data_IF_059917058604
#
_entry.id   IF_059917058604
#
_cell.length_a   1.000
_cell.length_b   1.000
_cell.length_c   1.000
_cell.angle_alpha   90.00
_cell.angle_beta   90.00
_cell.angle_gamma   90.00
#
_symmetry.space_group_name_H-M   'P 1'
#
loop_
_entity.id
_entity.type
_entity.pdbx_description
1 polymer ?
#
# COMPACT_ATOMS: atom_id res chain seq x y z
N UNK A 1 -14.61 4.43 -16.00
CA UNK A 1 -13.08 3.44 -16.03
C UNK A 1 -12.15 3.62 -17.06
N UNK A 2 -11.02 4.11 -16.70
CA UNK A 2 -9.75 4.48 -18.43
C UNK A 2 -10.07 3.00 -19.35
N UNK A 3 -9.90 3.72 -20.16
CA UNK A 3 -9.76 2.54 -21.58
C UNK A 3 -8.29 2.18 -21.71
N UNK A 4 -7.33 2.32 -21.06
CA UNK A 4 -5.80 2.29 -20.99
C UNK A 4 -6.20 1.14 -20.05
N UNK A 5 -6.81 0.64 -19.15
CA UNK A 5 -6.96 -0.40 -17.97
C UNK A 5 -6.52 -1.77 -19.07
N UNK A 6 -6.46 -2.79 -18.24
CA UNK A 6 -6.01 -4.14 -18.20
C UNK A 6 -7.49 -4.68 -18.63
N UNK A 7 -8.53 -4.31 -18.07
CA UNK A 7 -9.74 -4.85 -18.24
C UNK A 7 -10.71 -4.02 -18.35
N UNK A 8 -11.49 -3.68 -19.69
CA UNK A 8 -13.27 -2.81 -19.77
C UNK A 8 -13.91 -2.83 -19.27
N UNK A 9 -15.25 -1.74 -19.28
CA UNK A 9 -15.37 -1.20 -18.02
C UNK A 9 -17.16 -2.94 -18.24
N UNK A 10 -17.02 -3.58 -19.20
CA UNK A 10 -18.18 -4.21 -19.51
C UNK A 10 -17.57 -5.75 -18.89
N UNK A 11 -16.25 -6.32 -18.99
CA UNK A 11 -15.95 -7.35 -18.44
C UNK A 11 -15.65 -7.03 -16.40
N UNK A 12 -15.58 -5.85 -16.30
CA UNK A 12 -15.27 -5.35 -14.66
C UNK A 12 -17.24 -5.45 -14.42
N UNK A 13 -17.59 -5.29 -15.03
CA UNK A 13 -19.53 -5.58 -14.50
C UNK A 13 -20.31 -6.57 -14.48
N UNK A 14 -19.22 -7.33 -16.12
CA UNK A 14 -19.55 -9.21 -15.24
C UNK A 14 -19.56 -9.84 -14.09
N UNK A 15 -17.65 -9.38 -14.30
CA UNK A 15 -17.31 -10.29 -13.01
C UNK A 15 -18.42 -9.51 -11.48
N UNK A 16 -17.95 -8.19 -11.67
CA UNK A 16 -18.90 -8.03 -10.34
C UNK A 16 -20.30 -8.72 -10.26
N UNK A 17 -21.45 -8.52 -11.29
CA UNK A 17 -22.45 -9.48 -11.71
C UNK A 17 -22.61 -10.87 -11.04
N UNK A 18 -21.52 -11.30 -11.39
CA UNK A 18 -21.26 -12.73 -10.87
C UNK A 18 -20.81 -13.36 -9.49
N UNK A 19 -20.00 -12.11 -9.19
CA UNK A 19 -19.28 -12.20 -7.94
C UNK A 19 -20.70 -12.30 -6.56
N UNK A 20 -21.99 -11.22 -7.15
CA UNK A 20 -22.67 -10.86 -6.43
C UNK A 20 -24.10 -11.91 -6.54
N UNK A 21 -24.27 -12.87 -7.65
CA UNK A 21 -25.00 -13.69 -7.71
C UNK A 21 -24.69 -15.15 -7.07
N UNK A 22 -23.12 -15.13 -6.53
CA UNK A 22 -22.75 -15.98 -5.68
C UNK A 22 -21.81 -16.90 -6.89
N UNK A 23 -21.82 -16.89 -7.91
CA UNK A 23 -21.14 -17.72 -8.91
C UNK A 23 -19.49 -17.82 -8.45
N UNK A 24 -18.89 -19.10 -8.62
CA UNK A 24 -17.58 -19.33 -8.51
C UNK A 24 -16.97 -18.28 -9.91
N UNK A 25 -16.55 -17.40 -10.26
CA UNK A 25 -15.59 -16.81 -10.98
C UNK A 25 -14.40 -17.64 -11.24
N UNK A 26 -13.76 -18.15 -12.06
CA UNK A 26 -12.13 -19.05 -12.22
C UNK A 26 -11.16 -17.83 -11.75
N UNK A 27 -10.79 -17.32 -10.80
CA UNK A 27 -9.81 -16.94 -10.49
C UNK A 27 -8.59 -16.62 -11.39
N UNK A 28 -8.78 -17.52 -12.54
CA UNK A 28 -7.66 -16.91 -13.55
C UNK A 28 -7.57 -15.61 -14.16
N UNK A 29 -8.76 -15.17 -14.74
CA UNK A 29 -8.70 -13.68 -15.19
C UNK A 29 -8.79 -12.80 -14.18
N UNK A 30 -9.29 -12.70 -13.43
CA UNK A 30 -9.01 -11.13 -12.38
C UNK A 30 -8.07 -11.49 -11.27
N UNK A 31 -7.19 -10.77 -10.73
CA UNK A 31 -6.33 -10.58 -9.09
C UNK A 31 -7.55 -11.49 -8.42
N UNK A 32 -7.29 -11.78 -7.25
CA UNK A 32 -7.86 -12.38 -5.78
C UNK A 32 -8.00 -11.81 -4.91
N UNK A 33 -7.25 -10.64 -5.03
CA UNK A 33 -7.94 -9.34 -4.02
C UNK A 33 -8.77 -8.61 -4.09
N UNK A 34 -8.87 -8.70 -5.88
CA UNK A 34 -11.08 -7.59 -5.96
C UNK A 34 -11.63 -8.83 -5.80
N UNK A 35 -11.48 -10.20 -6.42
CA UNK A 35 -12.68 -11.08 -5.78
C UNK A 35 -13.17 -11.02 -4.39
N UNK A 36 -12.35 -11.29 -3.60
CA UNK A 36 -12.09 -10.83 -2.28
C UNK A 36 -12.75 -9.63 -1.99
N UNK A 37 -12.41 -8.42 -2.22
CA UNK A 37 -12.83 -7.29 -2.19
C UNK A 37 -14.24 -6.91 -2.33
N UNK A 38 -14.25 -7.44 -3.71
CA UNK A 38 -15.79 -7.69 -3.94
C UNK A 38 -17.13 -8.50 -3.42
N UNK A 39 -16.72 -9.50 -2.71
CA UNK A 39 -17.72 -10.71 -2.14
C UNK A 39 -17.67 -9.85 -0.49
N UNK A 40 -16.95 -8.93 0.01
CA UNK A 40 -16.81 -8.59 1.22
C UNK A 40 -17.56 -7.27 1.51
N UNK A 41 -17.46 -6.50 0.14
CA UNK A 41 -18.59 -5.37 0.14
C UNK A 41 -19.97 -5.33 0.00
N UNK A 42 -20.25 -6.47 -0.43
CA UNK A 42 -21.62 -6.90 -0.63
C UNK A 42 -22.55 -7.68 0.46
N UNK A 43 -21.47 -8.24 0.97
CA UNK A 43 -21.78 -9.11 2.47
C UNK A 43 -21.31 -8.60 3.42
N UNK A 44 -21.03 -7.71 3.76
CA UNK A 44 -20.72 -6.47 5.35
C UNK A 44 -21.02 -4.90 4.76
N UNK A 45 -22.01 -4.70 5.02
CA UNK A 45 -22.26 -3.34 5.01
C UNK A 45 -21.45 -2.15 5.81
N UNK A 46 -21.00 -1.88 4.83
CA UNK A 46 -20.15 -0.68 5.61
C UNK A 46 -20.86 0.76 6.29
N UNK A 47 -20.55 0.69 7.13
CA UNK A 47 -20.66 2.24 7.82
C UNK A 47 -20.56 3.51 7.63
N UNK A 48 -18.91 3.39 7.02
CA UNK A 48 -18.27 4.23 6.46
C UNK A 48 -17.79 4.17 4.82
N UNK A 49 -17.66 4.49 4.16
CA UNK A 49 -17.02 4.30 2.77
C UNK A 49 -15.18 4.76 3.05
N UNK A 50 -14.65 5.53 3.85
CA UNK A 50 -13.66 5.53 3.96
C UNK A 50 -13.12 4.15 4.44
N UNK A 51 -13.73 3.11 5.23
CA UNK A 51 -13.19 1.70 5.63
C UNK A 51 -13.01 0.77 4.09
N UNK A 52 -13.84 1.21 2.76
CA UNK A 52 -13.56 0.44 1.82
C UNK A 52 -12.37 0.14 1.43
N UNK A 53 -12.04 1.74 1.10
CA UNK A 53 -10.82 2.10 -0.02
C UNK A 53 -9.24 1.63 1.08
N UNK A 54 -9.38 1.66 2.28
CA UNK A 54 -8.00 1.32 3.12
C UNK A 54 -8.55 -0.31 3.11
N UNK A 55 -9.14 -0.62 2.83
CA UNK A 55 -9.61 -2.32 2.74
C UNK A 55 -9.46 -2.82 1.67
N UNK A 56 -9.47 -1.99 0.50
CA UNK A 56 -9.10 -2.46 -0.95
C UNK A 56 -7.54 -2.09 -1.05
N UNK A 57 -6.87 -1.41 -0.51
CA UNK A 57 -5.43 -0.88 -0.28
C UNK A 57 -4.70 -2.33 0.63
N UNK A 58 -4.96 -2.70 1.47
CA UNK A 58 -4.78 -3.81 2.70
C UNK A 58 -4.88 -5.12 1.61
N UNK A 59 -5.65 -5.10 0.87
CA UNK A 59 -5.80 -6.63 0.12
C UNK A 59 -4.87 -6.44 -0.93
N UNK A 60 -4.86 -5.36 -1.99
CA UNK A 60 -3.86 -5.07 -3.08
C UNK A 60 -2.64 -5.29 -2.66
N UNK A 61 -2.15 -4.22 -1.47
CA UNK A 61 -0.73 -4.74 -0.62
C UNK A 61 -0.34 -6.05 -0.18
N UNK A 62 -1.20 -6.61 0.09
CA UNK A 62 -1.15 -8.00 0.45
C UNK A 62 -1.14 -9.07 -0.81
N UNK A 63 -1.63 -8.83 -1.44
CA UNK A 63 -1.16 -9.22 -3.15
C UNK A 63 0.17 -9.00 -3.79
N UNK A 64 -0.16 -7.87 -3.74
CA UNK A 64 1.37 -7.45 -4.72
C UNK A 64 2.75 -7.72 -4.00
N UNK A 65 2.45 -8.07 -2.49
CA UNK A 65 3.89 -8.34 -1.70
C UNK A 65 3.70 -9.81 -2.10
N UNK A 66 2.92 -10.52 -2.67
CA UNK A 66 3.28 -12.12 -2.64
C UNK A 66 3.89 -11.97 -4.41
N UNK A 67 4.27 -11.05 -5.11
CA UNK A 67 4.56 -11.29 -6.16
C UNK A 67 6.17 -11.98 -6.30
N UNK A 68 6.16 -12.98 -7.22
CA UNK A 68 7.26 -13.59 -7.61
C UNK A 68 8.84 -12.79 -7.98
N UNK A 69 8.49 -11.75 -8.10
CA UNK A 69 9.56 -10.69 -8.24
C UNK A 69 9.75 -10.25 -7.55
N UNK A 70 11.03 -10.16 -6.40
CA UNK A 70 11.34 -9.51 -5.44
C UNK A 70 11.33 -8.19 -5.32
N UNK A 71 11.91 -7.53 -6.81
CA UNK A 71 11.79 -6.12 -6.68
C UNK A 71 10.70 -5.14 -6.64
N UNK A 72 10.02 -6.52 -7.34
CA UNK A 72 7.98 -5.81 -7.07
C UNK A 72 7.92 -5.83 -5.79
N UNK A 73 8.11 -7.17 -5.34
CA UNK A 73 7.34 -7.39 -3.97
C UNK A 73 8.26 -6.26 -2.81
N UNK A 74 9.03 -6.02 -2.85
CA UNK A 74 10.21 -5.29 -2.09
C UNK A 74 9.36 -3.54 -1.86
N UNK A 75 8.88 -3.43 -3.21
CA UNK A 75 8.81 -2.05 -3.57
C UNK A 75 7.56 -1.68 -3.49
N UNK A 76 6.47 -2.91 -3.20
CA UNK A 76 5.19 -2.39 -2.30
C UNK A 76 5.46 -2.45 -0.80
N UNK A 77 6.05 -3.37 -0.18
CA UNK A 77 6.55 -3.45 0.81
C UNK A 77 7.38 -1.94 1.53
N UNK A 78 8.26 -1.81 0.82
CA UNK A 78 8.85 -0.04 1.10
C UNK A 78 7.72 1.14 0.86
N UNK A 79 6.96 1.04 -0.11
CA UNK A 79 5.74 1.95 0.06
C UNK A 79 4.82 2.04 0.73
N UNK A 80 4.23 0.72 1.39
CA UNK A 80 3.26 0.27 2.49
C UNK A 80 3.80 0.82 3.70
N UNK A 81 5.16 0.59 4.08
CA UNK A 81 5.92 0.92 5.00
C UNK A 81 6.18 2.56 5.24
N UNK A 82 6.40 3.17 4.20
CA UNK A 82 6.60 4.50 3.84
C UNK A 82 5.51 5.28 4.26
N UNK A 83 4.14 4.86 3.89
CA UNK A 83 2.90 5.83 3.66
C UNK A 83 2.75 5.00 5.29
N UNK A 84 2.26 4.15 5.86
CA UNK A 84 1.98 4.00 7.17
C UNK A 84 2.66 4.75 8.42
N UNK A 85 3.61 4.68 8.09
CA UNK A 85 4.86 6.10 9.31
C UNK A 85 4.83 7.34 8.75
N UNK A 86 4.22 7.83 7.51
CA UNK A 86 3.62 9.33 7.40
C UNK A 86 2.52 9.56 8.01
N UNK A 87 1.62 8.28 7.64
CA UNK A 87 0.14 8.77 8.28
C UNK A 87 0.64 8.39 10.00
N UNK A 88 1.40 7.72 10.65
CA UNK A 88 1.50 7.59 11.82
C UNK A 88 2.10 8.55 12.45
N UNK A 89 2.64 9.26 11.98
CA UNK A 89 3.71 10.73 12.17
C UNK A 89 2.45 12.02 12.29
N UNK A 90 1.52 11.99 11.49
CA UNK A 90 0.88 12.71 10.67
C UNK A 90 -0.21 13.28 11.65
N UNK A 91 -1.14 11.61 11.92
CA UNK A 91 -1.94 11.76 13.61
C UNK A 91 -1.64 11.63 14.49
N UNK A 92 -0.30 11.72 15.17
CA UNK A 92 0.32 11.67 16.08
C UNK A 92 0.55 13.04 16.17
N UNK A 93 0.56 14.11 15.60
CA UNK A 93 0.90 15.93 15.19
C UNK A 93 -0.26 16.27 15.19
N UNK A 94 -1.76 15.89 14.48
CA UNK A 94 -2.87 16.14 14.96
C UNK A 94 -3.24 15.31 16.08
N UNK A 95 -3.02 14.62 17.11
CA UNK A 95 -3.61 14.14 18.31
C UNK A 95 -4.33 12.81 17.69
N UNK A 96 -4.49 12.63 16.33
CA UNK A 96 -5.50 11.70 16.14
C UNK A 96 -5.29 10.33 16.20
N UNK A 97 -6.25 9.82 16.74
CA UNK A 97 -5.76 7.90 16.55
C UNK A 97 -5.39 6.88 15.29
N UNK A 98 -4.42 6.48 16.07
CA UNK A 98 -3.37 5.75 14.91
C UNK A 98 -4.02 4.54 14.25
N UNK A 99 -4.61 3.76 15.26
CA UNK A 99 -4.81 2.52 14.82
C UNK A 99 -5.94 2.23 13.27
N UNK A 100 -7.16 3.01 13.53
CA UNK A 100 -7.57 2.76 12.64
C UNK A 100 -7.29 3.29 11.16
N UNK A 101 -5.95 3.95 10.87
CA UNK A 101 -5.71 4.74 9.73
C UNK A 101 -4.40 3.88 9.52
N UNK A 102 -4.36 2.86 9.80
CA UNK A 102 -3.09 1.90 9.37
C UNK A 102 -3.53 0.77 8.11
N UNK A 103 -3.02 0.87 7.33
CA UNK A 103 -3.17 0.30 6.26
C UNK A 103 -2.15 -1.24 5.98
N UNK A 104 -3.02 -2.71 6.84
CA UNK A 104 -2.34 -3.49 6.48
C UNK A 104 -1.88 -4.24 7.50
N UNK A 105 -1.16 -5.45 7.60
CA UNK A 105 -1.19 -6.50 8.55
C UNK A 105 0.16 -6.79 9.00
N UNK A 106 1.21 -5.71 8.66
CA UNK A 106 2.56 -6.37 9.02
C UNK A 106 2.92 -5.82 9.96
N UNK A 107 4.27 -6.89 10.64
CA UNK A 107 4.52 -6.14 11.65
C UNK A 107 5.06 -4.90 11.96
N UNK A 108 5.36 -4.33 11.22
CA UNK A 108 5.65 -2.49 11.18
C UNK A 108 4.10 -2.07 11.30
N UNK A 109 3.52 -2.38 10.67
CA UNK A 109 1.53 -1.54 10.96
C UNK A 109 1.09 -2.42 12.40
N UNK A 110 1.40 -3.50 12.67
CA UNK A 110 1.13 -3.63 13.96
C UNK A 110 2.22 -2.70 15.05
N UNK A 111 3.56 -2.68 14.81
CA UNK A 111 4.48 -1.64 16.09
C UNK A 111 3.69 -0.52 15.95
N UNK A 112 2.98 0.30 14.69
CA UNK A 112 2.63 1.62 14.35
C UNK A 112 1.60 1.73 15.15
N UNK A 113 0.49 0.91 15.04
CA UNK A 113 -0.94 0.15 15.97
C UNK A 113 -0.58 0.82 17.13
N UNK A 114 0.33 -0.06 18.09
CA UNK A 114 0.28 -0.51 19.65
C UNK A 114 1.38 0.70 20.06
N UNK A 115 2.61 0.73 19.79
CA UNK A 115 3.30 1.11 20.12
C UNK A 115 3.21 2.43 20.60
N UNK A 116 3.62 3.05 21.92
CA UNK A 116 3.76 4.97 22.18
C UNK A 116 5.09 5.21 22.31
N UNK A 117 6.13 4.70 21.75
CA UNK A 117 7.16 4.63 21.36
C UNK A 117 7.64 6.29 20.75
N UNK A 118 8.42 7.15 20.96
CA UNK A 118 8.54 8.33 20.27
C UNK A 118 9.11 7.56 18.35
N UNK A 119 9.38 6.63 18.43
CA UNK A 119 10.50 5.78 17.10
C UNK A 119 9.04 4.38 16.78
N UNK A 120 7.70 4.31 17.45
CA UNK A 120 6.95 3.73 17.20
C UNK A 120 7.47 2.25 17.54
N UNK A 121 9.20 2.34 18.25
CA UNK A 121 9.76 0.96 18.22
C UNK A 121 10.62 0.30 17.15
N UNK A 122 10.63 1.53 15.71
CA UNK A 122 10.83 0.91 14.44
C UNK A 122 12.28 0.71 14.43
N UNK A 123 13.01 1.79 15.09
CA UNK A 123 14.57 2.02 15.34
C UNK A 123 15.32 1.01 14.85
N UNK A 124 15.86 0.82 13.73
CA UNK A 124 16.68 -0.78 13.60
C UNK A 124 16.16 -1.52 12.68
N UNK A 125 14.48 -1.09 12.29
CA UNK A 125 14.20 -2.09 11.50
C UNK A 125 13.60 -1.27 10.37
N UNK A 126 13.33 -0.48 10.29
CA UNK A 126 13.15 0.84 8.92
C UNK A 126 14.12 1.28 8.82
N UNK A 127 15.31 1.10 8.04
CA UNK A 127 16.18 2.20 7.77
C UNK A 127 16.09 3.48 7.24
N UNK A 128 15.07 4.11 6.83
CA UNK A 128 14.99 5.09 6.22
C UNK A 128 13.74 5.75 7.12
N UNK A 129 13.53 5.76 8.55
CA UNK A 129 12.69 6.02 9.28
C UNK A 129 12.99 7.51 9.86
N UNK A 130 14.47 7.75 10.09
CA UNK A 130 14.94 8.98 10.24
C UNK A 130 14.44 10.34 9.40
N UNK A 131 15.04 9.52 7.90
CA UNK A 131 14.22 10.41 6.78
C UNK A 131 12.73 10.57 6.48
N UNK A 132 12.12 9.81 6.73
CA UNK A 132 10.64 9.90 7.32
C UNK A 132 10.03 10.88 7.93
N UNK A 133 10.57 10.96 9.35
CA UNK A 133 10.58 12.03 10.34
C UNK A 133 10.59 13.69 10.15
N UNK A 134 11.88 13.61 9.45
CA UNK A 134 11.93 14.93 8.52
C UNK A 134 11.18 15.13 7.49
N UNK A 135 11.05 14.08 6.58
CA UNK A 135 9.79 14.32 5.79
C UNK A 135 8.40 15.38 6.21
N UNK A 136 8.32 14.62 7.24
CA UNK A 136 7.29 14.73 8.47
C UNK A 136 6.60 15.99 8.67
N UNK A 137 8.03 16.69 8.98
CA UNK A 137 8.18 18.36 9.63
C UNK A 137 8.41 19.26 8.25
N UNK A 138 8.44 18.82 7.53
CA UNK A 138 7.95 20.15 6.02
C UNK A 138 6.82 20.72 6.08
N UNK A 139 6.84 21.65 6.17
CA UNK A 139 5.17 22.14 6.28
C UNK A 139 4.94 22.51 4.73
N UNK A 140 5.58 22.76 3.74
CA UNK A 140 5.47 22.96 2.39
C UNK A 140 5.16 22.12 1.57
N UNK A 141 3.76 21.85 1.07
CA UNK A 141 3.66 20.71 0.87
C UNK A 141 3.80 19.93 -0.53
N UNK A 142 4.38 20.93 -1.29
CA UNK A 142 5.34 20.63 -2.70
C UNK A 142 6.73 20.26 -2.57
N UNK A 143 7.42 20.50 -1.48
CA UNK A 143 8.71 20.44 -1.22
C UNK A 143 9.04 18.91 -0.54
N UNK A 144 7.57 18.85 0.66
CA UNK A 144 7.27 17.70 1.34
C UNK A 144 7.35 16.51 0.13
N UNK A 145 6.25 16.92 -0.79
CA UNK A 145 6.21 15.91 -1.76
C UNK A 145 7.48 14.99 -2.73
N UNK A 146 8.09 16.56 -3.08
CA UNK A 146 9.84 16.14 -3.50
C UNK A 146 10.22 14.92 -2.67
N UNK A 147 10.39 15.56 -1.71
CA UNK A 147 11.18 14.56 -0.50
C UNK A 147 10.56 12.83 -0.66
N UNK A 148 9.61 12.61 -0.76
CA UNK A 148 8.41 11.65 -0.50
C UNK A 148 9.71 11.13 -2.09
N UNK A 149 9.51 12.13 -3.14
CA UNK A 149 9.61 11.19 -4.60
C UNK A 149 11.44 10.86 -4.45
N UNK A 150 12.17 11.46 -3.83
CA UNK A 150 13.39 11.29 -3.44
C UNK A 150 13.54 9.93 -2.46
N UNK A 151 12.82 9.86 -1.97
CA UNK A 151 13.42 8.76 -1.18
C UNK A 151 12.80 7.61 -2.03
N UNK A 152 11.79 7.57 -1.86
CA UNK A 152 11.44 6.39 -3.74
C UNK A 152 12.24 6.29 -4.74
N UNK A 153 12.86 7.12 -5.44
CA UNK A 153 14.29 7.27 -6.05
C UNK A 153 15.21 6.58 -5.78
N UNK A 154 15.78 7.03 -4.27
CA UNK A 154 16.86 6.31 -3.95
C UNK A 154 16.39 5.14 -3.56
N UNK A 155 15.51 4.35 -3.29
CA UNK A 155 15.27 3.31 -2.85
C UNK A 155 15.39 2.72 -3.68
N UNK A 156 14.48 2.74 -4.96
CA UNK A 156 14.77 2.62 -6.68
C UNK A 156 16.59 2.00 -6.87
N UNK A 157 17.47 3.04 -7.18
CA UNK A 157 18.64 2.92 -7.44
C UNK A 157 19.35 2.20 -6.32
N UNK A 158 19.06 2.36 -4.80
CA UNK A 158 19.69 0.90 -4.15
C UNK A 158 18.99 -0.51 -4.27
N UNK A 159 17.98 -0.72 -4.49
CA UNK A 159 17.34 -1.90 -4.98
C UNK A 159 18.02 -2.69 -5.91
N UNK A 160 18.20 -1.61 -7.04
CA UNK A 160 18.81 -2.04 -8.10
C UNK A 160 20.16 -2.08 -8.90
N UNK A 161 20.80 -1.60 -7.58
CA UNK A 161 22.32 -1.12 -7.60
C UNK A 161 22.83 -1.95 -8.37
N UNK A 162 23.47 -3.32 -7.93
CA UNK A 162 23.77 -4.71 -8.22
C UNK A 162 23.24 -5.10 -9.65
N UNK A 163 22.30 -4.65 -10.19
CA UNK A 163 21.39 -5.67 -11.35
C UNK A 163 21.62 -4.92 -12.81
N UNK A 164 22.84 -4.07 -13.08
CA UNK A 164 23.40 -3.20 -14.06
C UNK A 164 22.36 -4.17 -15.33
N UNK A 165 22.64 -5.44 -15.64
CA UNK A 165 22.07 -6.11 -17.03
C UNK A 165 20.67 -7.16 -16.51
N UNK A 166 19.96 -6.73 -15.62
CA UNK A 166 18.67 -7.15 -15.43
C UNK A 166 17.97 -6.66 -15.81
N UNK A 167 16.56 -7.09 -16.34
CA UNK A 167 15.29 -6.23 -16.71
C UNK A 167 14.64 -5.15 -15.80
N UNK A 168 14.81 -5.54 -14.47
CA UNK A 168 14.18 -4.77 -13.42
C UNK A 168 14.91 -3.72 -13.56
N UNK A 169 16.28 -3.45 -13.88
CA UNK A 169 17.11 -2.05 -14.21
C UNK A 169 16.55 -1.27 -15.39
N UNK A 170 16.43 -2.28 -16.59
CA UNK A 170 15.94 -1.36 -17.90
C UNK A 170 14.32 -0.85 -17.51
N UNK A 171 13.54 -0.83 -16.72
CA UNK A 171 12.17 -0.54 -16.60
C UNK A 171 12.61 0.50 -15.08
N UNK A 172 13.21 0.73 -14.16
CA UNK A 172 13.43 1.88 -13.46
C UNK A 172 14.17 3.03 -13.70
#
# INVERSE_FOLDING_TARGET
IDSRGNYSAEELAEFISSLKDGDEVADAVFPSYLSTFISEYFNTPAEDDFLHEDRLAALYYAYAMKCRNKFVSSWFAFNLTMNNVLVALTARKFKMDIAPLIVGDTEVCEALRTSGARDFGLTGEVDFLDQLVKISETEELVEREKKIDQLRWNWMEEATFFDYFTIERLFV
#
